data_IF_830422921030
#
_entry.id   IF_830422921030
#
_cell.length_a   1.000
_cell.length_b   1.000
_cell.length_c   1.000
_cell.angle_alpha   90.00
_cell.angle_beta   90.00
_cell.angle_gamma   90.00
#
_symmetry.space_group_name_H-M   'P 1'
#
loop_
_entity.id
_entity.type
_entity.pdbx_description
1 polymer ?
#
# COMPACT_ATOMS: atom_id res chain seq x y z
N UNK A 1 3.42 -10.20 20.71
CA UNK A 1 2.82 -8.58 19.87
C UNK A 1 1.44 -8.60 19.86
N UNK A 2 0.42 -7.84 20.43
CA UNK A 2 -0.96 -7.93 19.60
C UNK A 2 -0.81 -7.88 17.50
N UNK A 3 -1.81 -7.87 17.62
CA UNK A 3 -2.60 -6.90 15.88
C UNK A 3 -2.62 -5.49 16.65
N UNK A 4 -3.25 -5.29 17.53
CA UNK A 4 -3.25 -3.81 17.95
C UNK A 4 -2.07 -2.67 18.38
N UNK A 5 -1.46 -3.01 18.41
CA UNK A 5 0.60 -2.93 19.07
C UNK A 5 1.14 -3.07 17.57
N UNK A 6 0.67 -3.61 16.83
CA UNK A 6 1.57 -4.09 15.27
C UNK A 6 1.39 -2.59 14.30
N UNK A 7 0.00 -2.59 14.45
CA UNK A 7 -0.97 -1.50 13.83
C UNK A 7 -0.58 -0.42 13.91
N UNK A 8 -0.54 0.19 15.81
CA UNK A 8 -0.36 1.49 16.09
C UNK A 8 1.31 1.60 15.88
N UNK A 9 2.35 0.94 15.91
CA UNK A 9 3.95 0.62 15.94
C UNK A 9 3.87 1.13 14.46
N UNK A 10 2.84 0.83 12.92
CA UNK A 10 3.70 0.73 11.86
C UNK A 10 2.64 2.35 11.68
N UNK A 11 1.05 2.72 12.05
CA UNK A 11 0.58 3.47 11.58
C UNK A 11 1.39 4.76 12.25
N UNK A 12 2.21 4.86 13.58
CA UNK A 12 2.70 5.69 14.26
C UNK A 12 4.34 6.30 13.61
N UNK A 13 4.82 5.13 13.03
CA UNK A 13 6.30 5.67 12.20
C UNK A 13 5.68 5.83 10.52
N UNK A 14 4.73 5.81 10.29
CA UNK A 14 4.40 6.42 8.71
C UNK A 14 4.28 8.13 8.83
N UNK A 15 2.90 8.24 10.07
CA UNK A 15 2.46 9.11 10.81
C UNK A 15 3.94 10.38 10.66
N UNK A 16 5.17 9.91 11.45
CA UNK A 16 6.37 10.61 11.70
C UNK A 16 7.23 11.33 10.37
N UNK A 17 7.41 10.14 9.46
CA UNK A 17 7.58 10.60 8.05
C UNK A 17 6.49 11.19 7.66
N UNK A 18 5.53 11.14 7.05
CA UNK A 18 4.56 11.95 6.80
C UNK A 18 4.80 13.91 7.63
N UNK A 19 5.13 13.77 8.60
CA UNK A 19 5.02 14.99 9.38
C UNK A 19 6.63 15.51 9.10
N UNK A 20 7.23 15.02 8.85
CA UNK A 20 8.83 15.38 8.33
C UNK A 20 8.60 15.92 7.00
N UNK A 21 7.58 15.18 5.94
CA UNK A 21 7.93 15.67 4.47
C UNK A 21 7.03 16.70 4.19
N UNK A 22 6.30 17.12 5.65
CA UNK A 22 5.27 18.20 5.18
C UNK A 22 5.65 19.31 5.75
N UNK A 23 6.28 19.19 7.04
CA UNK A 23 7.13 20.53 7.90
C UNK A 23 8.06 20.64 8.39
N UNK A 24 9.00 19.87 7.24
CA UNK A 24 10.48 19.49 7.81
C UNK A 24 10.92 21.12 7.11
N UNK A 25 12.31 21.17 7.59
CA UNK A 25 13.37 21.63 6.36
C UNK A 25 14.11 20.71 5.50
N UNK A 26 14.41 21.30 4.37
CA UNK A 26 14.69 20.71 3.52
C UNK A 26 16.14 19.68 4.03
N UNK A 27 16.96 19.73 4.75
CA UNK A 27 17.41 18.86 5.57
C UNK A 27 17.33 17.99 6.30
N UNK A 28 15.98 18.01 6.98
CA UNK A 28 15.35 16.83 8.02
C UNK A 28 14.77 16.21 6.56
N UNK A 29 14.01 16.72 5.71
CA UNK A 29 13.37 15.99 4.52
C UNK A 29 14.46 15.20 3.58
N UNK A 30 15.70 15.43 3.36
CA UNK A 30 16.76 14.74 2.40
C UNK A 30 17.05 13.82 3.34
N UNK A 31 17.59 13.78 4.69
CA UNK A 31 17.73 12.54 5.79
C UNK A 31 16.76 12.09 5.59
N UNK A 32 15.36 12.08 6.03
CA UNK A 32 14.27 11.24 5.84
C UNK A 32 14.27 10.43 4.72
N UNK A 33 14.10 11.22 3.62
CA UNK A 33 14.35 10.38 2.03
C UNK A 33 15.17 9.47 2.42
N UNK A 34 16.58 9.75 2.72
CA UNK A 34 17.76 8.84 2.37
C UNK A 34 17.51 7.56 3.08
N UNK A 35 16.85 7.37 4.61
CA UNK A 35 17.01 6.77 5.60
C UNK A 35 15.79 5.74 5.54
N UNK A 36 14.57 6.97 5.54
CA UNK A 36 12.91 5.92 5.61
C UNK A 36 12.89 5.30 3.97
N UNK A 37 12.84 6.15 2.78
CA UNK A 37 12.14 5.65 1.57
C UNK A 37 12.59 4.02 1.45
N UNK A 38 13.70 3.60 1.18
CA UNK A 38 13.98 2.23 1.25
C UNK A 38 13.09 1.04 2.09
N UNK A 39 13.11 1.79 4.14
CA UNK A 39 12.45 0.58 4.83
C UNK A 39 10.91 0.96 4.20
N UNK A 40 10.25 2.28 3.64
CA UNK A 40 8.68 1.31 3.19
C UNK A 40 8.77 1.10 1.68
N UNK A 41 9.43 0.69 0.89
CA UNK A 41 9.52 0.28 -0.10
C UNK A 41 9.78 -1.20 0.24
N UNK A 42 10.67 -1.56 1.18
CA UNK A 42 10.89 -2.54 1.74
C UNK A 42 9.43 -3.15 2.49
N UNK A 43 8.87 -2.40 3.14
CA UNK A 43 7.95 -2.95 3.75
C UNK A 43 6.58 -3.07 2.89
N UNK A 44 6.19 -2.47 1.64
CA UNK A 44 5.51 -2.35 0.30
C UNK A 44 5.71 -3.83 -0.39
N UNK A 45 7.15 -4.18 -0.85
CA UNK A 45 7.17 -5.05 -1.13
C UNK A 45 6.68 -6.79 -0.21
N UNK A 46 7.30 -6.51 1.08
CA UNK A 46 6.81 -7.97 2.10
C UNK A 46 5.64 -7.38 1.75
N UNK A 47 4.79 -6.62 1.91
CA UNK A 47 3.31 -6.52 2.24
C UNK A 47 2.86 -7.80 0.86
N UNK A 48 3.23 -7.08 -0.68
CA UNK A 48 3.05 -7.83 -1.84
C UNK A 48 3.59 -9.29 -2.27
N UNK A 49 4.57 -9.60 -1.31
CA UNK A 49 5.71 -10.65 -1.43
C UNK A 49 4.33 -11.89 -0.94
N UNK A 50 3.76 -11.71 0.17
CA UNK A 50 2.33 -12.35 0.03
C UNK A 50 1.14 -12.69 -0.90
N UNK A 51 1.09 -11.51 -1.59
CA UNK A 51 0.08 -11.53 -2.61
C UNK A 51 0.46 -11.82 -3.97
N UNK A 52 1.71 -12.26 -4.51
CA UNK A 52 2.40 -12.40 -5.80
C UNK A 52 1.46 -12.96 -6.54
N UNK A 53 1.29 -12.81 -8.00
CA UNK A 53 0.25 -13.74 -9.24
C UNK A 53 0.66 -14.83 -9.19
N UNK A 54 0.53 -15.62 -9.18
CA UNK A 54 0.72 -17.15 -9.70
C UNK A 54 1.06 -16.83 -11.42
N UNK A 55 1.35 -18.15 -12.09
CA UNK A 55 1.50 -18.02 -13.69
C UNK A 55 0.76 -17.88 -14.36
N UNK A 56 -0.45 -18.03 -13.72
CA UNK A 56 -1.78 -17.68 -14.28
C UNK A 56 -2.56 -15.98 -14.01
N UNK A 57 -1.60 -15.88 -13.16
CA UNK A 57 -1.96 -13.80 -13.21
C UNK A 57 -3.20 -14.19 -11.54
N UNK A 58 -3.13 -14.98 -11.41
CA UNK A 58 -4.24 -15.17 -10.01
C UNK A 58 -3.15 -14.76 -8.34
N UNK A 59 -3.86 -14.29 -7.70
CA UNK A 59 -3.20 -14.21 -6.24
C UNK A 59 -3.53 -15.42 -5.78
N UNK A 60 -2.95 -15.88 -5.45
CA UNK A 60 -3.21 -17.26 -4.68
C UNK A 60 -3.53 -17.34 -3.03
N UNK A 61 -3.25 -16.31 -2.22
CA UNK A 61 -3.59 -15.62 -1.09
C UNK A 61 -5.10 -15.08 -0.91
N UNK A 62 -5.47 -14.50 -2.31
CA UNK A 62 -6.66 -13.94 -1.96
C UNK A 62 -8.27 -14.67 -2.81
N UNK A 63 -7.56 -15.75 -3.51
CA UNK A 63 -8.21 -16.91 -4.25
C UNK A 63 -8.35 -18.19 -3.56
N UNK A 64 -7.73 -18.66 -2.65
CA UNK A 64 -8.18 -19.22 -1.02
C UNK A 64 -9.25 -19.47 -0.73
N UNK A 65 -9.77 -18.00 -0.57
CA UNK A 65 -11.01 -17.64 0.07
C UNK A 65 -12.18 -18.58 -0.69
N UNK A 66 -13.42 -18.80 -0.06
CA UNK A 66 -14.86 -19.73 -0.86
C UNK A 66 -15.06 -19.44 -1.87
N UNK A 67 -14.46 -18.29 -2.54
CA UNK A 67 -15.34 -17.99 -3.82
C UNK A 67 -14.62 -19.63 -5.16
N UNK A 68 -13.17 -19.98 -4.61
CA UNK A 68 -13.19 -21.22 -5.92
C UNK A 68 -13.55 -22.17 -5.45
N UNK A 69 -14.74 -22.63 -4.30
CA UNK A 69 -15.30 -23.65 -3.67
C UNK A 69 -16.51 -23.45 -4.77
N UNK A 70 -16.85 -22.17 -5.26
CA UNK A 70 -17.83 -22.02 -5.47
C UNK A 70 -18.36 -21.81 -7.38
N UNK A 71 -16.93 -21.48 -7.61
CA UNK A 71 -16.92 -21.12 -9.04
C UNK A 71 -15.26 -22.59 -9.59
N UNK A 72 -14.86 -23.50 -9.53
CA UNK A 72 -13.70 -23.78 -9.74
C UNK A 72 -13.00 -23.31 -11.30
N UNK A 73 -13.99 -22.57 -12.54
CA UNK A 73 -13.76 -22.63 -13.42
C UNK A 73 -13.90 -21.49 -14.11
N UNK A 74 -14.35 -20.28 -12.84
CA UNK A 74 -13.68 -18.76 -13.05
C UNK A 74 -12.80 -17.76 -12.40
N UNK A 75 -11.92 -17.42 -13.15
CA UNK A 75 -10.96 -16.08 -13.53
C UNK A 75 -12.20 -15.31 -11.64
N UNK A 76 -11.20 -15.05 -11.45
CA UNK A 76 -11.60 -13.83 -10.18
C UNK A 76 -11.98 -12.74 -11.00
N UNK A 77 -13.46 -12.09 -10.23
CA UNK A 77 -13.96 -10.57 -10.84
C UNK A 77 -13.15 -9.35 -10.45
N UNK A 78 -12.20 -9.88 -9.56
CA UNK A 78 -11.95 -8.75 -9.24
C UNK A 78 -10.47 -8.56 -9.17
N UNK A 79 -9.20 -7.84 -9.20
CA UNK A 79 -7.90 -8.07 -9.07
C UNK A 79 -7.18 -8.37 -7.59
N UNK A 80 -6.53 -8.22 -7.33
CA UNK A 80 -5.92 -8.84 -6.04
C UNK A 80 -6.22 -7.80 -5.23
N UNK A 81 -6.63 -7.45 -3.58
CA UNK A 81 -7.11 -6.24 -3.23
C UNK A 81 -5.65 -5.14 -2.67
N UNK A 82 -4.44 -5.87 -2.21
CA UNK A 82 -3.72 -5.42 -2.14
C UNK A 82 -2.84 -5.08 -3.21
N UNK A 83 -2.63 -5.44 -4.28
CA UNK A 83 -2.30 -5.08 -5.25
C UNK A 83 -3.07 -3.65 -6.16
N UNK A 84 -4.53 -3.42 -5.78
CA UNK A 84 -5.11 -2.62 -6.15
C UNK A 84 -5.11 -1.10 -5.42
N UNK A 85 -5.17 -1.87 -4.19
CA UNK A 85 -4.67 -0.51 -3.22
C UNK A 85 -3.36 0.02 -3.09
N UNK A 86 -2.11 -0.67 -3.29
CA UNK A 86 -1.06 -0.13 -3.63
C UNK A 86 -1.13 0.54 -5.05
N UNK A 87 -1.62 -0.02 -6.38
CA UNK A 87 -1.73 0.55 -7.31
C UNK A 87 -2.43 2.05 -7.16
N UNK A 88 -3.50 2.24 -6.77
CA UNK A 88 -3.98 3.60 -6.41
C UNK A 88 -3.48 4.36 -5.54
N UNK A 89 -2.46 4.04 -4.22
CA UNK A 89 -2.15 4.78 -3.62
C UNK A 89 -0.41 5.45 -3.95
N UNK A 90 -0.42 4.42 -5.51
CA UNK A 90 1.15 5.12 -6.37
C UNK A 90 0.86 5.74 -7.60
N UNK A 91 -0.13 5.53 -8.05
CA UNK A 91 -0.68 5.89 -9.22
C UNK A 91 -1.81 6.60 -9.64
N UNK A 92 -2.83 6.66 -8.47
CA UNK A 92 -3.83 7.67 -8.67
C UNK A 92 -3.68 9.12 -8.30
N UNK A 93 -2.68 9.53 -9.05
CA UNK A 93 -2.98 10.88 -9.22
C UNK A 93 -4.28 12.41 -9.12
N UNK A 94 -5.37 11.68 -9.38
CA UNK A 94 -6.04 12.37 -9.54
C UNK A 94 -6.92 12.83 -8.38
N UNK A 95 -6.18 12.85 -7.06
CA UNK A 95 -6.56 13.20 -6.10
C UNK A 95 -5.73 15.18 -5.24
N UNK A 96 -5.31 15.51 -6.04
CA UNK A 96 -4.40 16.54 -5.60
C UNK A 96 -4.37 17.32 -7.07
N UNK A 97 -5.66 17.57 -8.10
CA UNK A 97 -6.21 18.84 -8.25
C UNK A 97 -6.81 19.39 -6.84
N UNK A 98 -6.34 20.84 -6.68
CA UNK A 98 -7.03 21.53 -5.95
C UNK A 98 -8.50 21.82 -6.49
N UNK A 99 -9.70 21.75 -5.71
CA UNK A 99 -10.71 22.30 -6.47
C UNK A 99 -11.11 23.85 -6.42
N UNK A 100 -10.36 24.44 -7.29
CA UNK A 100 -10.42 26.18 -7.59
C UNK A 100 -11.67 26.48 -7.23
N UNK A 101 -12.01 27.10 -6.38
CA UNK A 101 -12.82 28.30 -5.99
C UNK A 101 -14.05 28.20 -7.37
N UNK A 102 -15.47 28.04 -6.94
CA UNK A 102 -15.97 28.42 -8.14
C UNK A 102 -16.47 29.85 -7.53
N UNK A 103 -16.10 30.99 -7.76
CA UNK A 103 -17.02 31.89 -7.71
C UNK A 103 -18.36 31.83 -7.71
#
# INVERSE_FOLDING_TARGET
MFLSEINESVRQRLDDVARIVNDGDDHAVTEVARSEVPHLVGAVWALLAEHQPNELGECPACSRGMWRWQRPWRRPTSPCKAYLSAWRALFDEARDEPRHASH
#
